data_IF_061383668608
#
_entry.id   IF_061383668608
#
_cell.length_a   1.000
_cell.length_b   1.000
_cell.length_c   1.000
_cell.angle_alpha   90.00
_cell.angle_beta   90.00
_cell.angle_gamma   90.00
#
_symmetry.space_group_name_H-M   'P 1'
#
loop_
_entity.id
_entity.type
_entity.pdbx_description
1 polymer ?
#
# COMPACT_ATOMS: atom_id res chain seq x y z
N UNK A 1 -15.39 -14.68 0.82
CA UNK A 1 -16.67 -13.32 1.41
C UNK A 1 -15.49 -12.27 2.46
N UNK A 2 -15.76 -11.08 2.04
CA UNK A 2 -15.10 -9.94 3.03
C UNK A 2 -15.62 -10.42 4.49
N UNK A 3 -14.44 -10.58 5.32
CA UNK A 3 -14.54 -10.99 6.77
C UNK A 3 -15.12 -10.30 7.67
N UNK A 4 -15.44 -10.13 8.71
CA UNK A 4 -15.04 -8.58 9.65
C UNK A 4 -13.72 -9.24 10.24
N UNK A 5 -13.40 -10.64 10.51
CA UNK A 5 -12.17 -10.25 10.73
C UNK A 5 -10.73 -9.63 10.07
N UNK A 6 -11.13 -10.61 8.79
CA UNK A 6 -9.77 -9.76 7.53
C UNK A 6 -9.73 -8.03 7.61
N UNK A 7 -11.10 -7.11 7.57
CA UNK A 7 -11.24 -5.87 7.57
C UNK A 7 -10.42 -6.09 8.82
N UNK A 8 -10.20 -6.02 9.75
CA UNK A 8 -9.60 -5.63 11.01
C UNK A 8 -8.24 -6.17 11.24
N UNK A 9 -7.72 -7.12 10.64
CA UNK A 9 -6.06 -7.43 10.61
C UNK A 9 -5.80 -6.46 9.74
N UNK A 10 -5.94 -6.29 8.59
CA UNK A 10 -5.79 -5.17 7.43
C UNK A 10 -5.77 -3.99 8.44
N UNK A 11 -7.05 -3.28 8.68
CA UNK A 11 -6.58 -2.00 9.26
C UNK A 11 -5.88 -2.27 10.38
N UNK A 12 -5.90 -2.47 11.38
CA UNK A 12 -4.36 -2.77 12.52
C UNK A 12 -3.03 -2.60 11.71
N UNK A 13 -2.57 -3.86 10.61
CA UNK A 13 -1.88 -3.76 9.75
C UNK A 13 -1.32 -2.56 9.27
N UNK A 14 -2.55 -1.65 8.22
CA UNK A 14 -2.03 -0.62 7.69
C UNK A 14 -2.12 0.51 8.94
N UNK A 15 -2.85 0.38 9.58
CA UNK A 15 -1.96 1.60 10.55
C UNK A 15 -1.08 1.45 11.73
N UNK A 16 -0.05 0.22 11.64
CA UNK A 16 1.28 0.12 12.17
C UNK A 16 1.79 0.05 11.24
N UNK A 17 1.65 -0.11 9.87
CA UNK A 17 2.37 -0.05 9.38
C UNK A 17 2.73 1.72 8.39
N UNK A 18 2.35 2.87 8.59
CA UNK A 18 1.89 3.82 8.06
C UNK A 18 2.59 4.57 9.38
N UNK A 19 2.54 4.46 10.36
CA UNK A 19 3.20 4.94 11.60
C UNK A 19 4.88 4.24 12.06
N UNK A 20 5.27 3.26 11.00
CA UNK A 20 6.49 3.20 10.76
C UNK A 20 7.12 3.42 9.85
N UNK A 21 6.41 3.47 8.68
CA UNK A 21 6.49 4.50 7.51
C UNK A 21 6.96 5.90 7.83
N UNK A 22 6.10 6.99 8.70
CA UNK A 22 6.86 8.07 8.65
C UNK A 22 8.31 8.30 9.42
N UNK A 23 9.09 8.99 8.27
CA UNK A 23 10.38 9.42 8.91
C UNK A 23 11.25 8.66 8.43
N UNK A 24 11.16 7.45 7.24
CA UNK A 24 11.49 6.23 7.02
C UNK A 24 11.81 7.21 5.49
N UNK A 25 13.84 6.86 5.47
CA UNK A 25 14.48 7.35 4.15
C UNK A 25 14.60 5.95 3.36
N UNK A 26 13.43 5.69 2.78
CA UNK A 26 13.82 4.22 1.70
C UNK A 26 15.04 4.03 0.59
N UNK A 27 15.80 5.52 0.97
CA UNK A 27 16.73 5.69 -0.56
C UNK A 27 18.29 5.20 0.63
N UNK A 28 18.76 4.20 0.41
CA UNK A 28 19.92 4.11 0.99
C UNK A 28 20.90 4.85 0.59
N UNK A 29 20.74 5.24 -0.71
CA UNK A 29 21.86 6.33 -1.15
C UNK A 29 21.98 7.58 -0.37
N UNK A 30 20.59 7.73 0.19
CA UNK A 30 20.69 9.10 1.19
C UNK A 30 20.97 8.92 2.59
N UNK A 31 21.28 7.71 3.01
CA UNK A 31 21.48 7.53 4.23
C UNK A 31 23.16 7.44 4.24
N UNK A 32 24.08 8.57 5.50
CA UNK A 32 24.98 8.47 5.20
C UNK A 32 26.40 7.13 6.04
N UNK A 33 25.11 6.57 6.49
CA UNK A 33 25.98 5.08 7.43
C UNK A 33 25.72 4.08 6.73
N UNK A 34 25.27 4.37 5.29
CA UNK A 34 24.94 3.49 4.13
C UNK A 34 26.90 2.80 3.74
N UNK A 35 26.78 1.41 3.53
CA UNK A 35 28.25 0.53 2.65
C UNK A 35 27.91 1.27 1.58
N UNK A 36 29.34 1.28 0.67
CA UNK A 36 29.55 2.12 -0.64
C UNK A 36 28.94 0.95 -1.64
N UNK A 37 28.78 -0.25 -1.33
CA UNK A 37 27.92 -0.62 -2.13
C UNK A 37 26.36 -0.80 -2.55
N UNK A 38 25.99 -0.10 -1.54
CA UNK A 38 24.34 0.27 -1.06
C UNK A 38 24.21 1.55 -2.07
N UNK A 39 25.23 2.86 -1.78
CA UNK A 39 25.37 3.73 -1.95
C UNK A 39 26.09 3.74 -4.13
N UNK A 40 25.99 2.99 -4.63
CA UNK A 40 26.74 2.63 -5.93
C UNK A 40 25.16 1.79 -6.47
N UNK A 41 24.71 0.93 -5.76
CA UNK A 41 23.81 0.04 -6.52
C UNK A 41 22.33 0.75 -6.53
N UNK A 42 21.80 1.22 -5.17
CA UNK A 42 20.83 2.35 -5.17
C UNK A 42 20.80 3.59 -5.83
N UNK A 43 20.03 3.90 -6.70
CA UNK A 43 20.00 5.07 -7.28
C UNK A 43 18.08 5.76 -6.70
N UNK A 44 17.76 6.77 -6.32
CA UNK A 44 16.88 7.11 -6.20
C UNK A 44 15.93 6.38 -6.87
N UNK A 45 15.31 6.12 -8.91
CA UNK A 45 14.79 5.33 -9.37
C UNK A 45 15.29 3.80 -8.84
N UNK A 46 15.82 2.89 -8.38
CA UNK A 46 16.02 1.79 -8.33
C UNK A 46 15.92 2.06 -6.76
N UNK A 47 15.91 2.59 -5.80
CA UNK A 47 14.92 2.77 -4.68
C UNK A 47 13.61 2.43 -4.58
N UNK A 48 12.87 3.62 -5.41
CA UNK A 48 11.30 3.40 -5.45
C UNK A 48 10.40 2.71 -6.17
N UNK A 49 11.69 1.69 -7.20
CA UNK A 49 10.78 0.46 -7.86
C UNK A 49 11.01 -0.52 -6.91
N UNK A 50 12.38 -0.75 -5.92
CA UNK A 50 12.63 -1.74 -5.10
C UNK A 50 11.92 -1.45 -3.84
N UNK A 51 11.19 -0.54 -3.57
CA UNK A 51 10.13 0.06 -2.64
C UNK A 51 8.66 -0.49 -2.68
N UNK A 52 8.62 -0.47 -4.06
CA UNK A 52 7.40 -1.00 -4.71
C UNK A 52 7.18 -2.51 -4.38
N UNK A 53 7.97 -2.88 -4.38
CA UNK A 53 7.94 -4.65 -4.80
C UNK A 53 7.94 -5.24 -3.06
N UNK A 54 8.50 -4.15 -2.13
CA UNK A 54 8.17 -4.69 -0.57
C UNK A 54 7.56 -4.24 -0.33
N UNK A 55 6.90 -3.51 -0.41
CA UNK A 55 5.27 -2.69 -0.38
C UNK A 55 4.23 -3.49 -0.35
N UNK A 56 4.65 -4.52 -2.01
CA UNK A 56 3.37 -4.85 -2.57
C UNK A 56 3.37 -6.45 -1.44
N UNK A 57 4.78 -6.82 -1.20
CA UNK A 57 4.89 -8.27 -0.72
C UNK A 57 4.47 -8.12 0.84
N UNK A 58 4.61 -6.93 1.61
CA UNK A 58 4.57 -6.74 2.69
C UNK A 58 2.47 -6.68 2.94
N UNK A 59 2.02 -6.00 1.80
CA UNK A 59 0.33 -5.97 1.86
C UNK A 59 -0.11 -7.54 1.70
N UNK A 60 0.67 -8.28 0.48
CA UNK A 60 0.69 -9.38 0.10
C UNK A 60 0.07 -10.53 1.43
N UNK A 61 0.81 -10.41 2.15
CA UNK A 61 1.07 -11.59 2.97
C UNK A 61 -0.19 -11.63 4.22
N UNK A 62 -0.64 -10.51 4.70
CA UNK A 62 -1.47 -10.41 5.67
C UNK A 62 -2.89 -10.34 4.46
N UNK A 63 -2.88 -10.15 3.65
CA UNK A 63 -3.77 -10.19 2.46
C UNK A 63 -4.54 -11.82 2.23
N UNK A 64 -3.55 -12.51 2.24
CA UNK A 64 -3.79 -14.32 2.10
C UNK A 64 -4.16 -14.39 3.17
N UNK A 65 -3.42 -14.04 4.29
CA UNK A 65 -4.09 -14.39 5.69
C UNK A 65 -5.38 -13.99 6.27
N UNK A 66 -5.89 -12.63 5.47
CA UNK A 66 -7.17 -12.43 5.22
C UNK A 66 -8.61 -13.19 4.74
N UNK A 67 -7.93 -13.96 3.33
CA UNK A 67 -8.46 -14.47 2.67
C UNK A 67 -8.93 -16.08 2.95
N UNK A 68 -7.58 -16.37 3.34
CA UNK A 68 -7.16 -17.77 3.38
C UNK A 68 -6.97 -18.26 1.73
N UNK A 69 -6.14 -17.33 1.18
CA UNK A 69 -5.95 -17.95 -0.60
C UNK A 69 -5.03 -17.24 -1.31
N UNK A 70 -4.73 -17.53 -2.04
CA UNK A 70 -3.01 -17.06 -2.20
C UNK A 70 -3.22 -15.72 -3.44
N UNK A 71 -4.36 -16.79 -4.34
CA UNK A 71 -4.61 -15.75 -5.47
C UNK A 71 -6.77 -15.57 -5.56
N UNK A 72 -7.07 -14.70 -5.02
CA UNK A 72 -8.57 -15.19 -4.88
C UNK A 72 -9.07 -13.30 -5.60
N UNK A 73 -10.28 -12.96 -5.98
CA UNK A 73 -10.66 -11.25 -5.99
C UNK A 73 -10.88 -11.33 -4.37
N UNK A 74 -11.43 -12.00 -3.17
CA UNK A 74 -11.51 -11.63 -1.95
C UNK A 74 -9.87 -11.65 -1.62
N UNK A 75 -8.60 -11.68 -2.11
CA UNK A 75 -7.36 -11.54 -2.07
C UNK A 75 -6.68 -10.24 -2.03
N UNK A 76 -7.08 -9.81 -3.60
CA UNK A 76 -6.70 -8.85 -4.46
C UNK A 76 -7.46 -7.88 -3.93
N UNK A 77 -8.52 -7.79 -3.18
CA UNK A 77 -9.76 -7.47 -2.42
C UNK A 77 -8.90 -6.20 -0.97
N UNK A 78 -8.65 -7.10 -0.09
CA UNK A 78 -7.87 -7.11 0.77
C UNK A 78 -6.49 -6.25 0.77
N UNK A 79 -6.15 -6.86 -0.56
CA UNK A 79 -4.53 -6.12 -0.50
C UNK A 79 -4.69 -4.61 -1.15
N UNK A 80 -5.50 -4.29 -2.18
CA UNK A 80 -6.11 -2.99 -2.04
C UNK A 80 -6.55 -2.31 -1.05
N UNK A 81 -7.16 -2.82 -0.29
CA UNK A 81 -7.93 -2.06 0.77
C UNK A 81 -6.73 -1.82 1.82
N UNK A 82 -5.97 -2.73 2.17
CA UNK A 82 -4.77 -2.57 2.93
C UNK A 82 -3.67 -1.23 2.82
N UNK A 83 -3.37 -1.33 1.50
CA UNK A 83 -2.60 -0.38 0.37
C UNK A 83 -2.98 0.91 0.49
N UNK A 84 -4.51 1.65 0.30
CA UNK A 84 -5.06 2.45 0.19
C UNK A 84 -5.34 2.90 1.35
N UNK A 85 -6.03 2.13 2.53
CA UNK A 85 -6.29 2.74 3.81
C UNK A 85 -5.24 3.11 4.60
N UNK A 86 -4.04 2.52 4.34
CA UNK A 86 -2.31 2.69 4.89
C UNK A 86 -1.81 3.98 4.52
N UNK A 87 -1.79 4.55 3.26
CA UNK A 87 -1.75 5.73 2.34
C UNK A 87 -2.51 6.57 3.13
N UNK A 88 -3.53 7.24 3.11
CA UNK A 88 -4.62 7.39 3.56
C UNK A 88 -4.43 7.89 5.14
N UNK A 89 -3.83 6.54 6.01
CA UNK A 89 -3.44 6.91 7.17
C UNK A 89 -2.01 7.58 7.37
N UNK A 90 -1.30 7.01 6.72
CA UNK A 90 0.13 7.96 6.88
C UNK A 90 -0.01 9.59 6.62
N UNK A 91 -0.93 9.95 5.36
CA UNK A 91 -1.43 11.08 5.23
C UNK A 91 -1.89 12.05 6.29
N UNK A 92 -3.21 11.65 6.94
CA UNK A 92 -3.36 12.03 8.34
C UNK A 92 -2.50 12.25 9.19
N UNK A 93 -0.95 10.55 9.66
CA UNK A 93 -0.37 10.98 10.77
C UNK A 93 0.71 11.65 10.49
N UNK A 94 1.24 12.34 8.93
CA UNK A 94 2.20 13.22 8.41
C UNK A 94 1.87 13.80 8.61
N UNK A 95 0.33 14.89 9.12
CA UNK A 95 0.05 15.93 9.21
C UNK A 95 -0.13 17.02 7.97
N UNK A 96 0.43 16.40 6.65
CA UNK A 96 1.00 17.25 5.83
C UNK A 96 -0.27 16.91 4.65
N UNK A 97 -0.19 18.01 3.84
CA UNK A 97 -1.23 17.49 2.91
C UNK A 97 -0.11 16.82 1.63
N UNK A 98 -1.15 15.37 1.25
CA UNK A 98 -0.63 14.93 -0.14
C UNK A 98 -0.06 15.74 -0.91
N UNK A 99 1.07 15.18 -1.42
CA UNK A 99 1.83 15.65 -2.84
C UNK A 99 2.99 14.56 -3.46
N UNK A 100 2.80 15.01 -4.69
CA UNK A 100 3.03 14.13 -5.80
C UNK A 100 4.67 13.64 -5.21
N UNK A 101 5.28 12.59 -5.07
CA UNK A 101 6.60 11.59 -4.70
C UNK A 101 7.10 11.30 -6.65
N UNK A 102 7.47 12.05 -7.34
CA UNK A 102 8.01 11.87 -8.70
C UNK A 102 7.10 11.72 -9.40
N UNK A 103 6.60 11.60 -10.58
CA UNK A 103 6.27 10.77 -11.62
C UNK A 103 4.80 10.13 -11.31
N UNK A 104 4.90 9.72 -9.90
CA UNK A 104 4.14 8.08 -9.54
C UNK A 104 3.14 8.27 -8.38
N UNK A 105 2.96 9.30 -7.47
CA UNK A 105 1.44 9.04 -6.97
C UNK A 105 1.39 10.85 -7.48
N UNK A 106 0.38 10.78 -8.69
CA UNK A 106 0.07 12.11 -9.11
C UNK A 106 -0.80 12.65 -7.88
N UNK A 107 -1.06 14.03 -7.73
CA UNK A 107 -1.44 14.43 -6.36
C UNK A 107 -2.34 15.82 -7.50
N UNK A 108 -3.32 15.44 -7.18
CA UNK A 108 -4.35 16.99 -8.21
C UNK A 108 -4.79 17.67 -6.72
N UNK A 109 -4.56 18.90 -6.24
CA UNK A 109 -5.17 19.35 -5.10
C UNK A 109 -5.01 18.83 -3.74
N UNK A 110 -3.99 18.32 -3.41
CA UNK A 110 -3.85 17.71 -2.03
C UNK A 110 -4.38 16.59 -2.29
N UNK A 111 -5.17 16.03 -3.40
CA UNK A 111 -6.05 14.94 -3.23
C UNK A 111 -5.15 13.52 -3.96
N UNK A 112 -4.95 12.77 -3.85
CA UNK A 112 -3.66 11.70 -4.61
C UNK A 112 -5.12 10.76 -5.44
N UNK A 113 -4.51 11.01 -6.71
CA UNK A 113 -5.42 9.97 -7.82
C UNK A 113 -5.43 8.77 -7.40
N UNK A 114 -4.38 8.70 -7.03
CA UNK A 114 -4.41 6.57 -7.02
C UNK A 114 -5.03 6.04 -5.65
N UNK A 115 -5.30 6.59 -4.43
CA UNK A 115 -6.19 6.74 -3.50
C UNK A 115 -7.78 6.35 -4.23
N UNK A 116 -8.15 7.35 -4.86
CA UNK A 116 -9.07 7.36 -5.33
C UNK A 116 -9.51 6.49 -5.98
N UNK A 117 -8.39 5.88 -7.03
CA UNK A 117 -8.37 4.81 -7.66
C UNK A 117 -8.71 3.21 -7.11
N UNK A 118 -8.06 3.92 -6.06
CA UNK A 118 -8.05 2.23 -5.25
C UNK A 118 -9.52 1.94 -4.55
N UNK A 119 -10.28 3.06 -3.87
CA UNK A 119 -11.26 3.10 -3.43
C UNK A 119 -12.23 2.36 -4.40
N UNK A 120 -12.27 3.35 -5.94
CA UNK A 120 -13.10 2.77 -7.08
C UNK A 120 -13.60 1.15 -7.23
N UNK A 121 -11.68 0.38 -6.97
CA UNK A 121 -11.21 -0.53 -7.59
C UNK A 121 -12.27 -1.36 -6.50
N UNK A 122 -12.08 -0.80 -5.24
CA UNK A 122 -12.35 -1.61 -4.33
C UNK A 122 -14.01 -2.14 -4.63
N UNK A 123 -14.63 -1.15 -5.04
CA UNK A 123 -15.83 -1.42 -5.14
C UNK A 123 -16.75 -1.60 -6.10
N UNK A 124 -15.44 -1.69 -7.39
CA UNK A 124 -15.81 -3.04 -8.64
C UNK A 124 -15.39 -4.35 -7.66
N UNK A 125 -14.39 -4.43 -7.34
CA UNK A 125 -14.18 -5.96 -6.95
C UNK A 125 -15.46 -6.70 -6.01
N UNK A 126 -15.44 -5.84 -5.11
CA UNK A 126 -16.89 -5.76 -4.26
C UNK A 126 -18.18 -6.48 -4.24
N UNK A 127 -18.71 -6.08 -5.48
CA UNK A 127 -19.65 -6.10 -6.66
C UNK A 127 -19.08 -7.50 -7.26
N UNK A 128 -18.26 -7.71 -7.87
CA UNK A 128 -17.43 -9.31 -8.66
C UNK A 128 -17.48 -10.06 -7.61
N UNK A 129 -17.49 -9.90 -6.20
CA UNK A 129 -16.72 -11.26 -5.03
C UNK A 129 -18.17 -11.64 -4.75
N UNK A 130 -19.61 -10.41 -5.16
CA UNK A 130 -21.18 -10.85 -4.83
C UNK A 130 -21.67 -11.68 -5.92
N UNK A 131 -21.52 -11.09 -7.04
CA UNK A 131 -21.70 -11.69 -8.29
C UNK A 131 -21.62 -13.35 -8.46
N UNK A 132 -19.73 -13.37 -8.05
CA UNK A 132 -19.18 -14.99 -8.15
C UNK A 132 -20.33 -15.66 -7.43
N UNK A 133 -20.98 -15.12 -6.12
CA UNK A 133 -21.78 -16.30 -5.19
C UNK A 133 -23.39 -16.17 -5.48
N UNK A 134 -23.55 -15.96 -6.19
CA UNK A 134 -25.09 -15.71 -6.72
C UNK A 134 -25.01 -16.93 -8.26
N UNK A 135 -23.94 -17.02 -8.85
CA UNK A 135 -23.65 -18.58 -9.72
C UNK A 135 -23.29 -19.13 -9.21
#
# INVERSE_FOLDING_TARGET
>A
MISKRGIVILTIFSFVYALLELGMIWDPSQIKTSPGWMKEFFTPTVSLYFYRVIYTVLFAYPSYLASGKLFSWETIWYLIYGSTLEDIIYWILDVRVPYSWAWFYPVYYGIPIDDVIGVLLLMLIRKKIKEEKVR
#
